data_IF_359960409100
#
_entry.id   IF_359960409100
#
_cell.length_a   1.000
_cell.length_b   1.000
_cell.length_c   1.000
_cell.angle_alpha   90.00
_cell.angle_beta   90.00
_cell.angle_gamma   90.00
#
_symmetry.space_group_name_H-M   'P 1'
#
loop_
_entity.id
_entity.type
_entity.pdbx_description
1 polymer ?
#
# COMPACT_ATOMS: atom_id res chain seq x y z
N UNK A 1 32.90 -12.65 -48.85
CA UNK A 1 33.39 -12.93 -50.22
C UNK A 1 34.75 -12.24 -50.70
N UNK A 2 35.55 -12.97 -51.20
CA UNK A 2 37.28 -12.77 -51.10
C UNK A 2 37.10 -11.35 -52.07
N UNK A 3 37.96 -9.98 -51.81
CA UNK A 3 37.94 -9.01 -52.84
C UNK A 3 38.93 -9.32 -53.92
N UNK A 4 39.85 -9.80 -53.46
CA UNK A 4 40.75 -10.01 -54.28
C UNK A 4 40.18 -10.78 -55.82
N UNK A 5 39.58 -12.15 -55.41
CA UNK A 5 39.16 -13.11 -56.47
C UNK A 5 38.22 -12.02 -57.53
N UNK A 6 37.16 -11.11 -56.88
CA UNK A 6 36.46 -10.37 -57.45
C UNK A 6 37.46 -9.56 -58.18
N UNK A 7 38.33 -8.97 -57.89
CA UNK A 7 39.31 -7.79 -58.35
C UNK A 7 39.70 -8.58 -59.61
N UNK A 8 40.53 -9.93 -59.34
CA UNK A 8 41.13 -10.86 -60.20
C UNK A 8 40.02 -11.23 -61.54
N UNK A 9 38.61 -11.42 -61.66
CA UNK A 9 37.54 -11.67 -62.32
C UNK A 9 37.00 -10.34 -63.12
N UNK A 10 37.30 -9.15 -62.50
CA UNK A 10 37.33 -8.19 -63.27
C UNK A 10 38.90 -7.34 -64.73
N UNK A 11 39.80 -7.95 -64.62
CA UNK A 11 40.88 -8.05 -65.26
C UNK A 11 40.53 -8.10 -66.60
N UNK A 12 40.94 -7.69 -66.99
CA UNK A 12 40.67 -8.23 -68.65
C UNK A 12 41.86 -9.40 -69.17
N UNK A 13 41.39 -10.30 -70.18
CA UNK A 13 42.16 -11.58 -70.20
C UNK A 13 43.42 -11.26 -70.64
N UNK A 14 44.30 -10.39 -70.91
CA UNK A 14 45.63 -10.00 -71.61
C UNK A 14 46.06 -9.74 -69.94
N UNK A 15 45.54 -9.43 -68.84
CA UNK A 15 46.46 -9.50 -67.49
C UNK A 15 45.98 -11.16 -66.73
N UNK A 16 46.06 -11.97 -67.52
CA UNK A 16 45.90 -13.57 -66.99
C UNK A 16 47.46 -13.60 -65.97
N UNK A 17 47.21 -13.51 -64.51
CA UNK A 17 48.03 -13.48 -63.71
C UNK A 17 48.03 -14.82 -62.85
N UNK A 18 49.69 -14.87 -63.29
CA UNK A 18 49.83 -15.96 -62.09
C UNK A 18 50.05 -15.35 -60.40
N UNK A 19 49.71 -15.99 -59.49
CA UNK A 19 49.82 -16.07 -58.28
C UNK A 19 51.17 -14.74 -57.45
N UNK A 20 52.30 -15.11 -58.42
CA UNK A 20 53.41 -14.91 -58.01
C UNK A 20 53.56 -13.05 -58.30
N UNK A 21 52.80 -12.49 -59.41
CA UNK A 21 52.80 -11.53 -59.94
C UNK A 21 52.96 -9.72 -59.02
N UNK A 22 53.47 -9.17 -59.37
CA UNK A 22 53.43 -8.02 -59.26
C UNK A 22 51.77 -7.28 -58.97
N UNK A 23 51.15 -7.19 -60.05
CA UNK A 23 49.94 -7.18 -60.48
C UNK A 23 49.16 -7.81 -59.30
N UNK A 24 49.32 -8.77 -59.44
CA UNK A 24 48.55 -9.83 -57.76
C UNK A 24 49.04 -9.18 -56.40
N UNK A 25 50.25 -8.76 -56.25
CA UNK A 25 50.39 -8.16 -54.85
C UNK A 25 49.74 -6.27 -54.68
N UNK A 26 49.60 -5.59 -56.42
CA UNK A 26 49.07 -4.48 -55.90
C UNK A 26 47.60 -4.64 -56.00
N UNK A 27 46.92 -5.32 -56.34
CA UNK A 27 45.47 -6.33 -55.87
C UNK A 27 45.35 -6.79 -54.79
N UNK A 28 46.33 -7.21 -54.13
CA UNK A 28 46.37 -7.57 -52.78
C UNK A 28 46.08 -7.12 -51.82
N UNK A 29 47.15 -5.75 -52.13
CA UNK A 29 47.07 -4.56 -51.12
C UNK A 29 45.67 -4.02 -51.35
N UNK A 30 45.34 -3.43 -52.34
CA UNK A 30 43.84 -2.82 -53.11
C UNK A 30 42.66 -3.54 -52.17
N UNK A 31 43.22 -4.97 -52.15
CA UNK A 31 41.85 -5.82 -51.67
C UNK A 31 41.71 -5.76 -50.03
N UNK A 32 42.97 -5.64 -49.82
CA UNK A 32 42.76 -5.20 -48.40
C UNK A 32 42.67 -4.13 -47.56
N UNK A 33 42.47 -2.74 -48.53
CA UNK A 33 41.87 -1.79 -48.17
C UNK A 33 40.26 -1.85 -47.69
N UNK A 34 39.48 -2.59 -49.39
CA UNK A 34 38.39 -2.55 -49.41
C UNK A 34 37.75 -3.74 -48.46
N UNK A 35 38.47 -4.59 -47.82
CA UNK A 35 38.34 -5.33 -47.02
C UNK A 35 37.96 -4.76 -45.45
N UNK A 36 38.93 -3.66 -44.98
CA UNK A 36 38.69 -2.82 -43.91
C UNK A 36 37.90 -1.76 -43.98
N UNK A 37 37.93 -1.54 -45.35
CA UNK A 37 36.53 -0.13 -45.49
C UNK A 37 35.16 -0.87 -44.97
N UNK A 38 34.62 -2.18 -45.81
CA UNK A 38 33.66 -3.19 -45.57
C UNK A 38 33.73 -3.11 -44.05
N UNK A 39 34.69 -3.52 -43.75
CA UNK A 39 34.55 -3.80 -42.04
C UNK A 39 34.37 -2.50 -41.55
N UNK A 40 34.50 -1.80 -41.73
CA UNK A 40 34.33 -0.45 -41.08
C UNK A 40 32.87 -0.09 -41.34
N UNK A 41 32.44 -0.24 -42.99
CA UNK A 41 31.09 0.19 -42.87
C UNK A 41 30.18 -0.89 -42.39
N UNK A 42 30.54 -2.24 -42.41
CA UNK A 42 29.35 -2.64 -41.30
C UNK A 42 29.59 -2.51 -39.75
N UNK A 43 30.59 -1.95 -39.49
CA UNK A 43 30.82 -1.37 -37.86
C UNK A 43 30.03 -0.42 -37.82
N UNK A 44 30.15 0.22 -38.71
CA UNK A 44 29.15 2.10 -38.60
C UNK A 44 27.44 1.45 -38.87
N UNK A 45 27.02 0.72 -39.80
CA UNK A 45 25.61 0.32 -39.88
C UNK A 45 25.92 -0.46 -38.93
N UNK A 46 26.28 -1.45 -38.12
CA UNK A 46 25.51 -2.16 -36.83
C UNK A 46 25.76 -1.02 -35.66
N UNK A 47 26.08 -0.22 -35.41
CA UNK A 47 26.74 1.27 -34.59
C UNK A 47 24.39 2.06 -34.69
N UNK A 48 24.02 1.74 -35.28
CA UNK A 48 22.43 2.84 -35.70
C UNK A 48 21.54 1.80 -35.67
N UNK A 49 21.99 0.74 -35.20
CA UNK A 49 21.00 -0.77 -34.75
C UNK A 49 20.77 -1.07 -33.33
N UNK A 50 19.90 -1.26 -32.78
CA UNK A 50 20.12 -1.41 -31.23
C UNK A 50 20.22 -3.38 -30.95
N UNK A 51 19.49 -3.65 -31.87
CA UNK A 51 19.51 -5.04 -32.48
C UNK A 51 21.01 -5.53 -32.68
N UNK A 52 21.59 -5.17 -33.29
CA UNK A 52 22.88 -5.18 -33.72
C UNK A 52 24.05 -4.61 -33.26
N UNK A 53 23.99 -3.53 -32.10
CA UNK A 53 25.40 -2.69 -31.73
C UNK A 53 25.88 -3.77 -31.03
N UNK A 54 27.31 -3.39 -30.96
CA UNK A 54 28.17 -4.24 -30.49
C UNK A 54 29.28 -3.77 -29.06
N UNK A 55 28.76 -2.49 -28.82
CA UNK A 55 29.47 -1.51 -28.65
C UNK A 55 28.37 -0.67 -27.05
N UNK A 56 29.03 -0.33 -25.84
CA UNK A 56 27.81 -0.12 -24.98
C UNK A 56 27.79 0.87 -25.08
N UNK A 57 28.59 2.23 -25.68
CA UNK A 57 28.88 3.38 -25.91
C UNK A 57 27.63 3.72 -26.64
N UNK A 58 27.84 3.21 -27.92
CA UNK A 58 27.04 3.41 -29.23
C UNK A 58 25.36 2.97 -28.83
N UNK A 59 25.18 2.32 -27.72
CA UNK A 59 23.92 1.82 -27.67
C UNK A 59 22.93 2.86 -26.46
N UNK A 60 23.97 3.23 -25.94
CA UNK A 60 23.92 4.59 -24.89
C UNK A 60 23.78 5.81 -25.58
N UNK A 61 24.17 5.99 -26.72
CA UNK A 61 24.47 7.06 -27.71
C UNK A 61 22.68 7.09 -28.28
N UNK A 62 22.65 6.04 -28.82
CA UNK A 62 21.06 5.39 -29.49
C UNK A 62 20.15 5.40 -28.33
N UNK A 63 19.99 4.96 -27.00
CA UNK A 63 19.09 5.38 -25.66
C UNK A 63 19.28 7.07 -25.81
N UNK A 64 20.19 7.74 -25.27
CA UNK A 64 20.22 9.30 -25.46
C UNK A 64 19.35 9.54 -25.82
N UNK A 65 19.09 9.42 -27.63
CA UNK A 65 18.08 10.11 -27.94
C UNK A 65 16.54 9.82 -27.57
N UNK A 66 16.24 9.37 -26.96
CA UNK A 66 15.04 9.17 -25.91
C UNK A 66 15.09 9.43 -24.61
N UNK A 67 16.34 9.86 -24.18
CA UNK A 67 16.57 10.29 -22.72
C UNK A 67 16.45 8.87 -21.87
N UNK A 68 16.73 8.01 -22.39
CA UNK A 68 16.71 6.45 -21.30
C UNK A 68 18.28 6.40 -21.26
N UNK A 69 18.66 6.53 -19.57
CA UNK A 69 20.19 6.61 -19.40
C UNK A 69 20.30 4.84 -18.55
N UNK A 70 21.64 4.42 -19.32
CA UNK A 70 21.64 2.79 -18.45
C UNK A 70 22.07 2.91 -16.80
N UNK A 71 22.01 2.08 -16.59
CA UNK A 71 21.89 2.14 -15.35
C UNK A 71 23.31 0.54 -14.83
N UNK A 72 24.20 1.43 -13.51
CA UNK A 72 25.52 0.89 -13.44
C UNK A 72 25.64 -0.30 -13.37
N UNK A 73 24.74 -1.19 -12.96
CA UNK A 73 25.09 -2.38 -13.14
C UNK A 73 25.03 -3.24 -14.87
N UNK A 74 24.20 -2.48 -15.55
CA UNK A 74 23.61 -2.92 -16.61
C UNK A 74 24.61 -3.06 -17.88
N UNK A 75 25.03 -4.76 -18.52
CA UNK A 75 26.08 -4.95 -19.79
C UNK A 75 25.09 -4.29 -20.77
N UNK A 76 26.05 -4.32 -21.97
CA UNK A 76 25.44 -4.37 -23.09
C UNK A 76 24.03 -5.48 -23.40
N UNK A 77 24.47 -6.66 -23.24
CA UNK A 77 23.26 -7.65 -23.17
C UNK A 77 21.92 -6.73 -22.36
N UNK A 78 22.34 -6.97 -21.23
CA UNK A 78 20.81 -6.65 -20.41
C UNK A 78 20.41 -4.83 -20.41
N UNK A 79 21.25 -4.02 -20.99
CA UNK A 79 20.99 -2.27 -21.43
C UNK A 79 20.35 -2.60 -22.83
N UNK A 80 20.56 -3.30 -23.68
CA UNK A 80 19.93 -3.70 -25.04
C UNK A 80 18.50 -4.27 -24.95
N UNK A 81 18.07 -5.50 -23.98
CA UNK A 81 16.79 -5.54 -23.96
C UNK A 81 16.10 -4.72 -23.34
N UNK A 82 16.50 -4.04 -22.11
CA UNK A 82 15.74 -3.00 -21.53
C UNK A 82 15.47 -2.14 -23.04
N UNK A 83 16.19 -1.49 -23.43
CA UNK A 83 16.07 -0.67 -24.29
C UNK A 83 14.78 -1.42 -25.21
N UNK A 84 15.07 -1.96 -26.19
CA UNK A 84 14.19 -2.59 -26.85
C UNK A 84 12.68 -3.01 -26.56
N UNK A 85 12.07 -2.98 -24.87
CA UNK A 85 11.03 -3.34 -24.34
C UNK A 85 10.53 -1.87 -24.24
N UNK A 86 11.58 -0.82 -23.69
CA UNK A 86 10.76 0.68 -23.31
C UNK A 86 10.74 1.32 -24.21
N UNK A 87 11.70 1.49 -25.23
CA UNK A 87 11.85 2.09 -26.41
C UNK A 87 10.25 2.37 -27.49
N UNK A 88 9.84 1.09 -27.96
CA UNK A 88 8.72 1.39 -28.21
C UNK A 88 7.49 1.30 -27.30
N UNK A 89 7.45 1.44 -26.30
CA UNK A 89 6.33 1.90 -25.06
C UNK A 89 6.78 3.12 -24.96
N UNK A 90 7.43 3.97 -24.86
CA UNK A 90 8.22 5.45 -25.15
C UNK A 90 6.91 6.11 -26.47
N UNK A 91 7.72 5.85 -27.56
CA UNK A 91 7.23 6.55 -28.55
C UNK A 91 5.45 5.46 -28.89
N UNK A 92 5.03 4.75 -28.41
CA UNK A 92 4.09 4.53 -28.58
C UNK A 92 2.98 5.86 -27.80
N UNK A 93 3.87 6.48 -26.87
CA UNK A 93 2.57 6.86 -25.39
C UNK A 93 1.83 5.85 -24.31
N UNK A 94 2.91 4.52 -24.14
CA UNK A 94 2.38 3.91 -23.33
C UNK A 94 2.15 4.19 -21.85
N UNK A 95 0.73 4.33 -21.43
CA UNK A 95 0.52 4.77 -20.23
C UNK A 95 -0.72 4.25 -19.95
N UNK A 96 -1.48 3.83 -20.74
CA UNK A 96 -2.41 2.78 -20.63
C UNK A 96 -2.46 1.33 -19.83
N UNK A 97 -3.20 0.67 -19.07
CA UNK A 97 -3.21 -0.90 -18.06
C UNK A 97 -2.41 -1.94 -19.38
N UNK A 98 -2.89 -2.09 -20.64
CA UNK A 98 -2.23 -3.10 -21.33
C UNK A 98 -1.03 -2.80 -22.00
N UNK A 99 -0.65 -1.21 -22.18
CA UNK A 99 0.97 -1.35 -22.86
C UNK A 99 2.00 -1.43 -21.34
N UNK A 100 1.61 -0.93 -20.34
CA UNK A 100 2.35 -1.61 -19.18
C UNK A 100 2.21 -3.06 -18.76
N UNK A 101 1.48 -3.98 -19.02
CA UNK A 101 1.21 -5.09 -19.11
C UNK A 101 2.04 -5.34 -20.42
N UNK A 102 2.09 -5.06 -21.54
CA UNK A 102 3.48 -5.39 -22.48
C UNK A 102 4.48 -5.05 -22.29
N UNK A 103 5.16 -4.34 -21.80
CA UNK A 103 6.33 -3.54 -21.35
C UNK A 103 6.78 -4.79 -20.33
N UNK A 104 6.09 -4.75 -19.02
CA UNK A 104 6.62 -5.40 -17.90
C UNK A 104 6.88 -6.88 -18.25
N UNK A 105 5.62 -7.78 -18.85
CA UNK A 105 5.90 -9.12 -19.81
C UNK A 105 7.36 -9.18 -20.47
N UNK A 106 7.42 -8.31 -21.71
CA UNK A 106 8.65 -8.27 -22.37
C UNK A 106 9.92 -7.72 -21.90
N UNK A 107 10.18 -6.83 -21.13
CA UNK A 107 11.09 -6.77 -20.12
C UNK A 107 11.89 -7.80 -19.24
N UNK A 108 11.02 -8.69 -18.81
CA UNK A 108 11.26 -9.90 -17.89
C UNK A 108 11.44 -10.93 -18.50
N UNK A 109 10.86 -11.29 -19.74
CA UNK A 109 11.08 -11.98 -20.63
C UNK A 109 12.41 -12.19 -21.66
N UNK A 110 12.75 -11.22 -21.77
CA UNK A 110 13.83 -10.97 -22.21
C UNK A 110 15.14 -10.87 -21.40
N UNK A 111 15.02 -10.44 -20.27
CA UNK A 111 16.01 -10.53 -19.27
C UNK A 111 15.94 -11.86 -18.99
N UNK A 112 14.95 -12.81 -18.42
CA UNK A 112 15.56 -14.12 -18.55
C UNK A 112 16.31 -14.56 -19.73
N UNK A 113 16.08 -14.36 -20.89
CA UNK A 113 16.53 -15.19 -22.18
C UNK A 113 18.06 -14.77 -22.28
N UNK A 114 18.50 -13.00 -21.71
CA UNK A 114 19.83 -12.65 -21.83
C UNK A 114 20.53 -13.62 -20.38
N UNK A 115 20.24 -13.19 -19.39
CA UNK A 115 20.99 -13.68 -18.08
C UNK A 115 20.99 -15.36 -18.10
N UNK A 116 20.63 -16.02 -18.93
CA UNK A 116 19.94 -17.86 -18.96
C UNK A 116 19.25 -18.04 -17.37
N UNK A 117 18.66 -17.05 -16.83
CA UNK A 117 18.42 -17.52 -15.46
C UNK A 117 16.92 -17.39 -15.55
N UNK A 118 15.41 -17.56 -14.54
CA UNK A 118 14.71 -17.86 -14.24
C UNK A 118 13.80 -17.01 -13.48
N UNK A 119 13.97 -16.00 -13.39
CA UNK A 119 13.49 -15.06 -12.39
C UNK A 119 11.30 -15.29 -12.27
N UNK A 120 10.91 -15.68 -12.91
CA UNK A 120 9.55 -16.16 -13.03
C UNK A 120 9.39 -17.24 -13.42
N UNK A 121 8.74 -18.74 -13.26
CA UNK A 121 8.90 -20.06 -13.54
C UNK A 121 8.08 -20.15 -14.95
N UNK A 122 8.25 -19.91 -15.84
CA UNK A 122 7.63 -20.39 -17.19
C UNK A 122 7.15 -19.52 -18.04
N UNK A 123 7.41 -17.88 -17.54
CA UNK A 123 7.33 -16.40 -18.30
C UNK A 123 7.55 -16.81 -19.82
N UNK A 124 8.50 -17.54 -20.45
CA UNK A 124 9.21 -17.60 -21.81
C UNK A 124 7.96 -18.75 -22.63
N UNK A 125 7.45 -19.61 -21.97
CA UNK A 125 6.29 -20.34 -22.79
C UNK A 125 4.70 -19.97 -22.54
N UNK A 126 4.59 -18.81 -22.44
CA UNK A 126 3.18 -18.17 -21.79
C UNK A 126 3.21 -16.65 -23.01
N UNK A 127 2.08 -16.76 -23.70
CA UNK A 127 1.52 -15.51 -23.78
C UNK A 127 1.64 -14.65 -23.04
N UNK A 128 1.46 -13.32 -23.39
CA UNK A 128 0.86 -11.96 -22.77
C UNK A 128 -0.28 -12.06 -21.71
N UNK A 129 -1.35 -12.53 -22.19
CA UNK A 129 -2.53 -12.79 -21.88
C UNK A 129 -2.43 -13.95 -20.99
N UNK A 130 -1.98 -14.90 -20.65
CA UNK A 130 -1.47 -16.19 -19.68
C UNK A 130 -0.66 -15.75 -18.84
N UNK A 131 0.46 -14.56 -19.05
CA UNK A 131 1.20 -14.15 -17.78
C UNK A 131 0.57 -13.31 -16.70
N UNK A 132 -0.92 -12.76 -17.45
CA UNK A 132 -1.70 -12.24 -16.20
C UNK A 132 -2.75 -13.28 -16.19
N UNK A 133 -3.27 -13.92 -16.75
CA UNK A 133 -4.49 -14.81 -16.74
C UNK A 133 -3.68 -16.48 -16.74
N UNK A 134 -3.64 -16.62 -15.25
CA UNK A 134 -2.97 -18.50 -15.52
C UNK A 134 -3.75 -19.41 -16.33
N UNK A 135 -3.41 -19.83 -17.33
CA UNK A 135 -3.95 -20.95 -17.58
C UNK A 135 -4.22 -22.07 -17.42
N UNK A 136 -5.57 -23.62 -16.73
CA UNK A 136 -6.01 -23.73 -15.84
C UNK A 136 -5.31 -25.11 -15.78
N UNK A 137 -3.95 -25.38 -16.52
CA UNK A 137 -3.26 -26.53 -16.59
C UNK A 137 -1.48 -26.51 -16.11
N UNK A 138 -1.86 -25.08 -15.65
CA UNK A 138 -0.09 -24.98 -14.71
C UNK A 138 -0.57 -24.18 -13.39
N UNK A 139 -1.30 -25.00 -12.70
CA UNK A 139 -1.47 -24.16 -11.16
C UNK A 139 -0.29 -23.71 -10.48
N UNK A 140 0.85 -24.38 -10.48
CA UNK A 140 1.76 -23.67 -10.11
C UNK A 140 2.30 -22.69 -10.61
N UNK A 141 2.08 -21.66 -11.80
CA UNK A 141 1.94 -20.64 -12.12
C UNK A 141 1.48 -19.35 -11.59
N UNK A 142 2.42 -18.30 -11.02
CA UNK A 142 1.78 -17.30 -10.82
C UNK A 142 2.30 -15.85 -11.03
N UNK A 143 0.65 -16.29 -11.80
CA UNK A 143 0.83 -14.63 -13.01
C UNK A 143 1.22 -13.51 -12.30
N UNK A 144 1.65 -12.41 -13.10
CA UNK A 144 1.69 -11.11 -13.03
C UNK A 144 0.65 -10.51 -12.83
N UNK A 145 0.26 -9.26 -12.15
CA UNK A 145 -0.46 -8.45 -11.86
C UNK A 145 -0.63 -6.62 -12.08
N UNK A 146 -1.27 -6.39 -12.78
CA UNK A 146 -1.73 -4.72 -12.47
C UNK A 146 -2.60 -4.56 -11.89
N UNK A 147 -2.52 -3.80 -10.79
CA UNK A 147 -3.57 -3.49 -9.58
C UNK A 147 -3.54 -2.18 -9.93
N UNK A 148 -5.05 -1.53 -10.82
CA UNK A 148 -5.19 -0.15 -10.43
C UNK A 148 -6.10 0.20 -9.52
N UNK A 149 -5.52 1.19 -8.48
CA UNK A 149 -6.27 2.31 -7.52
C UNK A 149 -6.24 1.33 -6.24
N UNK A 150 -4.84 0.62 -5.84
CA UNK A 150 -4.45 -0.54 -5.18
C UNK A 150 -5.48 0.07 -3.69
N UNK A 151 -5.38 -1.03 -2.57
CA UNK A 151 -6.18 -0.45 -1.15
C UNK A 151 -4.76 -0.42 -0.62
N UNK A 152 -4.68 0.80 -0.12
CA UNK A 152 -3.47 0.71 1.05
C UNK A 152 -3.90 1.27 2.27
N UNK A 153 -3.63 0.43 3.51
CA UNK A 153 -3.56 0.24 4.82
C UNK A 153 -3.09 1.47 5.57
N UNK A 154 -4.14 2.47 6.32
CA UNK A 154 -3.99 3.80 7.18
C UNK A 154 -4.19 3.56 8.36
N UNK A 155 -3.06 4.74 9.04
CA UNK A 155 -3.34 4.63 10.41
C UNK A 155 -2.99 5.78 10.73
N UNK A 156 -3.87 5.91 11.60
CA UNK A 156 -4.27 7.82 12.37
C UNK A 156 -2.91 8.25 12.52
N UNK A 157 -2.67 9.24 12.36
CA UNK A 157 -1.02 9.75 12.38
C UNK A 157 -1.33 10.67 14.01
N UNK A 158 -2.67 11.44 14.06
CA UNK A 158 -2.87 12.12 14.89
C UNK A 158 -3.25 10.98 16.23
N UNK A 159 -3.63 9.76 16.17
CA UNK A 159 -3.59 9.46 17.58
C UNK A 159 -1.92 8.55 17.58
N UNK A 160 -0.95 8.44 16.48
CA UNK A 160 -0.34 7.73 16.66
C UNK A 160 0.78 8.70 17.22
N UNK A 161 0.76 9.95 17.02
CA UNK A 161 1.82 10.78 17.66
C UNK A 161 1.21 10.81 19.27
N UNK A 162 0.34 10.46 19.51
CA UNK A 162 -0.04 10.58 21.04
C UNK A 162 0.61 9.43 21.49
N UNK A 163 0.62 8.29 20.68
CA UNK A 163 1.03 7.13 21.21
C UNK A 163 -0.72 6.42 21.44
N UNK A 164 -1.32 6.62 20.88
CA UNK A 164 -2.76 6.33 21.12
C UNK A 164 -3.57 7.14 22.34
N UNK A 165 -2.43 7.82 23.24
CA UNK A 165 -3.38 7.95 24.37
C UNK A 165 -3.91 9.52 24.85
N UNK A 166 -5.60 8.83 24.82
CA UNK A 166 -6.65 10.11 24.63
C UNK A 166 -6.95 10.38 25.76
N UNK A 167 -7.30 11.64 26.17
CA UNK A 167 -8.23 11.69 26.98
C UNK A 167 -9.84 12.02 26.57
N UNK A 168 -10.51 12.16 28.07
CA UNK A 168 -11.74 12.72 27.69
C UNK A 168 -12.33 13.76 26.62
N UNK A 169 -13.46 13.72 25.60
CA UNK A 169 -13.98 14.65 24.62
C UNK A 169 -12.41 15.05 24.19
N UNK A 170 -11.30 14.13 23.59
CA UNK A 170 -10.18 14.22 22.64
C UNK A 170 -10.92 14.65 21.12
N UNK A 171 -10.59 14.68 20.50
CA UNK A 171 -11.12 15.40 19.39
C UNK A 171 -9.65 15.68 18.78
N UNK A 172 -9.46 14.38 17.21
CA UNK A 172 -8.85 14.71 15.89
C UNK A 172 -9.32 14.81 14.73
N UNK A 173 -8.18 15.51 13.73
CA UNK A 173 -8.98 14.96 12.55
C UNK A 173 -8.13 13.88 11.69
N UNK A 174 -8.84 13.01 10.81
CA UNK A 174 -8.03 12.46 10.08
C UNK A 174 -8.36 12.31 8.35
N UNK A 175 -7.67 12.16 7.57
CA UNK A 175 -8.07 12.63 5.84
C UNK A 175 -8.18 11.38 5.40
N UNK A 176 -9.27 10.78 4.47
CA UNK A 176 -9.56 9.22 3.32
C UNK A 176 -8.91 10.61 2.48
N UNK A 177 -7.49 9.90 1.88
CA UNK A 177 -7.20 10.74 0.33
C UNK A 177 -7.81 9.67 -0.78
N UNK A 178 -8.59 8.40 -0.20
CA UNK A 178 -9.36 7.57 -1.01
C UNK A 178 -10.12 7.92 -2.45
N UNK A 179 -10.59 7.54 -3.03
CA UNK A 179 -11.15 7.82 -4.39
C UNK A 179 -13.09 7.08 -3.46
N UNK A 180 -13.27 6.53 -2.35
CA UNK A 180 -14.49 6.73 -1.48
C UNK A 180 -14.62 6.61 -0.69
N UNK A 181 -15.61 6.45 0.32
CA UNK A 181 -15.59 6.81 1.75
C UNK A 181 -15.22 5.19 1.67
N UNK A 182 -14.77 4.80 3.24
CA UNK A 182 -14.49 4.01 3.87
C UNK A 182 -15.02 3.56 5.23
N UNK A 183 -14.82 2.21 6.01
CA UNK A 183 -14.85 2.33 7.43
C UNK A 183 -13.94 2.09 8.29
N UNK A 184 -13.57 2.89 9.23
CA UNK A 184 -12.44 2.97 9.78
C UNK A 184 -12.32 1.86 11.06
N UNK A 185 -11.73 0.41 11.24
CA UNK A 185 -11.34 0.29 12.27
C UNK A 185 -10.81 0.60 13.41
N UNK A 186 -11.31 0.52 14.98
CA UNK A 186 -10.52 0.78 15.77
C UNK A 186 -10.44 -0.30 16.73
N UNK A 187 -9.38 -0.38 17.74
CA UNK A 187 -8.76 -0.84 18.92
C UNK A 187 -8.77 0.35 19.93
N UNK A 188 -9.51 -0.08 21.28
CA UNK A 188 -9.45 0.66 22.20
C UNK A 188 -9.40 -0.28 23.57
N UNK A 189 -8.06 0.19 24.22
CA UNK A 189 -7.64 -0.47 25.41
C UNK A 189 -7.53 0.40 26.53
N UNK A 190 -8.18 0.02 27.76
CA UNK A 190 -8.06 0.73 29.25
C UNK A 190 -6.35 1.08 29.48
N UNK A 191 -6.48 1.80 30.32
CA UNK A 191 -5.24 2.18 30.80
C UNK A 191 -5.22 2.14 32.36
N UNK A 192 -3.80 2.02 33.16
CA UNK A 192 -3.89 1.98 33.87
C UNK A 192 -4.21 3.03 34.82
N UNK A 193 -4.40 3.03 36.08
CA UNK A 193 -5.17 3.66 37.39
C UNK A 193 -6.81 4.26 36.57
N UNK A 194 -7.07 3.93 35.74
CA UNK A 194 -8.53 4.72 35.18
C UNK A 194 -9.32 3.43 34.70
N UNK A 195 -10.60 3.29 34.60
CA UNK A 195 -11.56 3.33 34.14
C UNK A 195 -12.09 3.95 33.01
N UNK A 196 -11.89 3.24 31.52
CA UNK A 196 -12.63 3.82 30.49
C UNK A 196 -14.15 3.13 30.53
N UNK A 197 -14.97 3.54 30.98
CA UNK A 197 -16.27 3.77 30.83
C UNK A 197 -17.22 4.26 29.74
N UNK A 198 -17.68 3.14 29.40
CA UNK A 198 -18.68 3.27 27.92
C UNK A 198 -18.20 4.11 26.56
N UNK A 199 -16.91 3.54 26.63
CA UNK A 199 -15.93 4.23 25.16
C UNK A 199 -17.09 4.57 24.43
N UNK A 200 -16.82 5.56 23.23
CA UNK A 200 -18.43 5.93 22.62
C UNK A 200 -17.03 6.99 21.65
N UNK A 201 -17.36 6.82 20.00
CA UNK A 201 -16.34 7.27 18.89
C UNK A 201 -17.29 8.17 18.21
N UNK A 202 -17.06 8.82 17.61
CA UNK A 202 -18.24 9.96 16.60
C UNK A 202 -17.16 10.69 15.97
N UNK A 203 -17.60 10.41 14.79
CA UNK A 203 -17.05 11.23 13.18
C UNK A 203 -18.26 12.63 13.64
N UNK A 204 -17.82 13.16 13.56
CA UNK A 204 -18.26 14.16 13.62
C UNK A 204 -18.74 14.98 12.05
N UNK A 205 -18.03 14.65 11.17
CA UNK A 205 -18.30 15.49 9.93
C UNK A 205 -19.51 14.46 9.08
N UNK A 206 -19.28 13.07 9.70
CA UNK A 206 -20.53 12.12 9.26
C UNK A 206 -22.03 12.42 10.32
N UNK A 207 -21.65 12.89 11.24
CA UNK A 207 -22.71 12.74 12.42
C UNK A 207 -22.92 11.36 12.71
N UNK A 208 -21.76 9.73 12.11
CA UNK A 208 -21.79 8.64 12.74
C UNK A 208 -21.26 8.64 14.15
N UNK A 209 -21.99 7.76 15.07
CA UNK A 209 -21.31 7.40 16.61
C UNK A 209 -21.26 5.91 16.82
N UNK A 210 -20.39 5.30 17.45
CA UNK A 210 -20.44 4.35 17.90
C UNK A 210 -19.90 3.71 19.18
N UNK A 211 -20.24 3.47 19.93
CA UNK A 211 -20.41 2.93 21.97
C UNK A 211 -20.21 1.84 22.21
N UNK A 212 -19.44 1.36 23.42
CA UNK A 212 -19.99 0.10 24.04
C UNK A 212 -20.16 0.43 25.09
N UNK A 213 -21.23 -0.44 25.48
CA UNK A 213 -22.13 0.00 26.98
C UNK A 213 -21.28 -0.43 28.03
N UNK A 214 -19.95 -1.57 27.96
CA UNK A 214 -19.74 -1.78 29.46
C UNK A 214 -18.37 -1.07 29.67
N UNK A 215 -17.12 -1.23 30.49
CA UNK A 215 -16.41 -0.66 31.14
C UNK A 215 -15.16 -1.34 30.43
N UNK A 216 -14.38 -0.91 30.02
CA UNK A 216 -12.82 -1.79 29.69
C UNK A 216 -11.95 -1.52 30.81
N UNK A 217 -11.38 -2.64 31.03
CA UNK A 217 -10.60 -2.45 32.52
C UNK A 217 -9.08 -2.27 32.00
N UNK A 218 -7.80 -1.80 32.77
CA UNK A 218 -6.80 -2.11 32.57
C UNK A 218 -5.99 -3.30 31.78
N UNK A 219 -4.98 -3.33 30.47
CA UNK A 219 -5.41 -4.33 29.78
C UNK A 219 -6.34 -5.20 29.32
N UNK A 220 -7.35 -4.64 29.00
CA UNK A 220 -8.59 -5.34 28.22
C UNK A 220 -8.45 -4.56 26.74
N UNK A 221 -8.76 -4.77 25.99
CA UNK A 221 -8.76 -4.44 24.59
C UNK A 221 -10.30 -4.33 23.48
N UNK A 222 -10.93 -3.85 23.36
CA UNK A 222 -11.18 -3.68 22.55
C UNK A 222 -11.36 -3.51 21.20
N UNK A 223 -11.88 -4.72 19.75
CA UNK A 223 -11.90 -4.36 18.71
C UNK A 223 -13.04 -4.12 17.65
N UNK A 224 -12.86 -3.21 17.10
CA UNK A 224 -14.11 -2.71 16.47
C UNK A 224 -13.65 -3.03 14.84
N UNK A 225 -14.22 -4.05 13.98
CA UNK A 225 -14.90 -4.20 12.78
C UNK A 225 -15.79 -4.31 12.52
N UNK A 226 -15.14 -4.71 10.77
CA UNK A 226 -16.96 -4.96 10.26
C UNK A 226 -17.01 -6.48 10.11
N UNK A 227 -18.08 -6.28 10.55
CA UNK A 227 -18.70 -8.39 10.79
C UNK A 227 -19.25 -8.80 9.51
N UNK A 228 -18.38 -10.09 9.72
CA UNK A 228 -17.97 -11.14 8.75
C UNK A 228 -19.69 -10.99 8.48
N UNK A 229 -20.58 -10.84 8.72
CA UNK A 229 -22.21 -10.88 8.25
C UNK A 229 -22.96 -9.36 7.84
N UNK A 230 -21.45 -8.72 7.38
CA UNK A 230 -22.05 -8.07 6.97
C UNK A 230 -22.55 -8.22 5.01
N UNK A 231 -23.22 -7.80 4.89
CA UNK A 231 -23.89 -7.84 3.32
C UNK A 231 -23.74 -5.99 2.13
N UNK A 232 -24.31 -6.39 1.28
CA UNK A 232 -24.52 -5.37 0.47
C UNK A 232 -25.76 -4.32 1.04
N UNK A 233 -26.49 -4.77 1.95
CA UNK A 233 -27.82 -3.65 2.50
C UNK A 233 -27.34 -3.13 3.86
N UNK A 234 -26.32 -3.79 4.38
CA UNK A 234 -25.77 -3.00 5.64
C UNK A 234 -24.25 -3.46 5.49
N UNK A 235 -23.13 -2.67 4.25
CA UNK A 235 -22.34 -2.95 4.56
C UNK A 235 -20.86 -2.02 5.81
N UNK A 236 -21.94 -1.48 6.53
CA UNK A 236 -21.32 -0.89 7.51
C UNK A 236 -21.61 -1.83 9.40
N UNK A 237 -22.42 -2.95 9.11
CA UNK A 237 -22.65 -3.77 10.14
C UNK A 237 -21.27 -4.42 11.05
N UNK A 238 -21.41 -3.44 12.14
CA UNK A 238 -20.29 -3.81 13.13
C UNK A 238 -20.00 -4.58 14.00
N UNK A 239 -18.88 -5.57 14.18
CA UNK A 239 -18.40 -6.17 15.29
C UNK A 239 -17.69 -5.92 16.06
N UNK A 240 -17.57 -6.70 17.36
CA UNK A 240 -17.08 -6.24 18.54
C UNK A 240 -15.92 -7.32 19.61
N UNK A 241 -15.15 -7.35 19.22
CA UNK A 241 -13.79 -8.47 19.98
C UNK A 241 -13.76 -8.20 21.16
N UNK A 242 -13.84 -8.34 22.80
CA UNK A 242 -12.96 -7.73 23.76
C UNK A 242 -12.15 -8.99 24.28
N UNK A 243 -10.97 -8.79 24.14
CA UNK A 243 -9.55 -9.50 24.55
C UNK A 243 -9.73 -11.29 23.80
N UNK A 244 -10.22 -10.91 21.93
CA UNK A 244 -10.42 -11.99 21.57
C UNK A 244 -11.82 -12.56 21.67
N UNK A 245 -12.90 -12.15 22.47
CA UNK A 245 -14.36 -12.73 22.75
C UNK A 245 -14.92 -11.89 22.08
N UNK A 246 -16.38 -11.83 21.67
CA UNK A 246 -17.33 -11.31 21.16
C UNK A 246 -18.29 -10.81 22.29
N UNK A 247 -18.05 -9.66 21.81
CA UNK A 247 -18.77 -8.51 22.77
C UNK A 247 -19.89 -7.52 21.54
N UNK A 248 -20.28 -8.07 20.62
CA UNK A 248 -21.15 -6.94 19.71
C UNK A 248 -22.85 -6.80 20.14
N UNK A 249 -22.96 -7.87 21.27
CA UNK A 249 -24.53 -7.26 21.75
C UNK A 249 -23.77 -6.01 22.60
N UNK A 250 -22.58 -5.85 23.43
CA UNK A 250 -23.11 -4.58 23.88
C UNK A 250 -22.26 -3.47 23.32
N UNK A 251 -22.53 -3.06 21.65
CA UNK A 251 -22.59 -2.85 20.84
C UNK A 251 -23.71 -1.10 20.59
N UNK A 252 -23.70 -0.11 20.12
CA UNK A 252 -25.11 0.43 20.57
C UNK A 252 -24.34 2.02 19.09
N UNK A 253 -25.05 1.88 18.14
CA UNK A 253 -24.52 3.19 17.72
C UNK A 253 -26.01 4.23 17.20
N UNK A 254 -25.62 5.30 16.63
CA UNK A 254 -26.49 6.09 15.79
C UNK A 254 -25.94 7.03 14.87
N UNK A 255 -26.78 7.11 13.75
CA UNK A 255 -26.55 8.13 12.81
C UNK A 255 -27.06 9.55 12.51
N UNK A 256 -26.66 10.29 12.37
CA UNK A 256 -27.18 11.62 12.47
C UNK A 256 -26.95 12.44 14.08
N UNK A 257 -25.89 12.32 14.65
CA UNK A 257 -25.34 12.21 16.01
C UNK A 257 -24.43 13.65 15.89
N UNK A 258 -25.57 14.78 16.91
CA UNK A 258 -25.36 16.29 16.57
C UNK A 258 -24.63 16.66 18.44
N UNK A 259 -23.45 17.53 18.86
CA UNK A 259 -23.17 17.14 19.69
C UNK A 259 -24.64 18.69 20.71
N UNK A 260 -24.65 19.09 21.88
CA UNK A 260 -25.22 19.38 22.51
C UNK A 260 -26.99 19.12 22.44
N UNK A 261 -26.94 17.66 21.37
CA UNK A 261 -28.70 17.13 21.89
C UNK A 261 -28.69 15.95 22.19
N UNK A 262 -29.66 15.59 23.12
CA UNK A 262 -30.41 14.51 23.84
C UNK A 262 -30.22 13.09 22.87
N UNK A 263 -29.25 12.38 23.04
CA UNK A 263 -29.45 11.30 22.31
C UNK A 263 -30.08 10.44 23.69
N UNK A 264 -31.26 10.03 22.65
CA UNK A 264 -32.70 9.43 22.50
C UNK A 264 -32.50 7.68 22.42
N UNK A 265 -33.46 7.10 22.61
CA UNK A 265 -33.37 5.80 22.58
C UNK A 265 -34.03 5.13 21.36
N UNK A 266 -34.86 6.16 20.69
CA UNK A 266 -35.49 5.28 19.21
C UNK A 266 -34.59 6.02 18.01
N UNK A 267 -33.78 6.74 18.60
CA UNK A 267 -32.42 7.21 17.39
C UNK A 267 -31.13 6.26 17.12
N UNK A 268 -31.42 5.04 18.51
CA UNK A 268 -30.52 4.00 18.03
C UNK A 268 -30.53 2.91 16.65
N UNK A 269 -29.53 3.15 16.04
CA UNK A 269 -29.78 2.24 14.93
C UNK A 269 -30.36 0.14 15.45
N UNK A 270 -31.19 0.03 14.42
CA UNK A 270 -31.30 -0.88 14.80
C UNK A 270 -30.32 -2.43 15.28
N UNK A 271 -28.87 -2.39 14.61
CA UNK A 271 -28.04 -3.10 14.86
C UNK A 271 -27.00 -1.65 14.39
N UNK A 272 -26.15 -2.41 15.64
CA UNK A 272 -24.54 -1.48 15.72
C UNK A 272 -23.71 -1.42 14.23
N UNK A 273 -23.44 -0.01 13.61
CA UNK A 273 -22.97 0.46 12.36
C UNK A 273 -21.97 1.28 12.64
N UNK A 274 -20.62 0.94 12.32
CA UNK A 274 -19.18 1.19 11.82
C UNK A 274 -19.60 3.13 11.41
N UNK A 275 -18.89 4.13 11.83
CA UNK A 275 -18.84 5.04 11.33
C UNK A 275 -18.47 5.05 10.17
N UNK A 276 -18.85 5.87 9.00
CA UNK A 276 -18.24 6.11 7.88
C UNK A 276 -16.68 7.11 8.21
N UNK A 277 -15.73 6.80 7.15
CA UNK A 277 -14.70 7.81 7.02
C UNK A 277 -15.17 8.26 5.86
N UNK A 278 -15.63 9.31 5.48
CA UNK A 278 -16.23 10.13 4.18
C UNK A 278 -14.73 10.52 3.78
N UNK A 279 -14.66 10.77 2.31
CA UNK A 279 -13.77 11.58 1.41
C UNK A 279 -13.46 12.80 2.28
N UNK A 280 -12.44 13.04 2.45
CA UNK A 280 -11.53 14.46 2.45
C UNK A 280 -11.48 14.25 4.05
N UNK A 281 -11.13 15.28 4.82
CA UNK A 281 -10.81 15.56 6.08
C UNK A 281 -12.33 15.27 6.75
N UNK A 282 -11.95 14.21 7.96
CA UNK A 282 -13.20 13.53 8.87
C UNK A 282 -12.70 14.24 10.42
N UNK A 283 -13.47 15.05 11.24
CA UNK A 283 -13.03 15.42 12.52
C UNK A 283 -14.18 14.58 13.19
N UNK A 284 -13.25 13.98 14.28
CA UNK A 284 -13.47 12.60 15.32
C UNK A 284 -13.17 13.64 16.57
N UNK A 285 -13.88 12.65 17.30
CA UNK A 285 -14.17 12.51 19.06
C UNK A 285 -14.07 11.76 19.88
N UNK A 286 -13.17 11.15 21.00
CA UNK A 286 -13.30 10.47 21.61
C UNK A 286 -14.05 10.70 23.20
N UNK A 287 -15.54 10.22 23.05
CA UNK A 287 -16.41 10.33 24.61
C UNK A 287 -16.21 9.01 25.36
N UNK A 288 -16.34 8.94 26.73
CA UNK A 288 -16.66 8.09 27.70
C UNK A 288 -17.24 8.66 28.68
N UNK A 289 -18.69 8.16 28.71
CA UNK A 289 -19.53 8.44 29.62
C UNK A 289 -19.21 7.72 31.19
N UNK A 290 -19.17 8.72 31.88
CA UNK A 290 -18.52 8.33 33.53
C UNK A 290 -19.47 7.88 33.92
N UNK A 291 -19.36 6.11 34.70
CA UNK A 291 -20.27 5.68 35.72
C UNK A 291 -19.42 6.48 37.17
N UNK A 292 -21.02 6.86 37.76
CA UNK A 292 -20.33 7.55 38.86
C UNK A 292 -20.42 6.80 39.83
N UNK A 293 -21.28 5.30 40.00
CA UNK A 293 -21.54 4.37 40.37
C UNK A 293 -22.50 4.86 41.68
N UNK A 294 -22.99 5.89 41.64
CA UNK A 294 -24.46 6.49 42.48
C UNK A 294 -25.81 6.55 41.10
N UNK A 295 -26.27 5.97 41.14
CA UNK A 295 -27.97 5.87 41.06
C UNK A 295 -28.34 7.09 40.82
N UNK A 296 -28.55 7.72 40.10
CA UNK A 296 -29.13 9.06 39.27
C UNK A 296 -28.12 9.94 38.67
N UNK A 297 -26.51 9.95 39.46
CA UNK A 297 -25.47 10.63 38.64
C UNK A 297 -25.13 9.81 37.28
N UNK A 298 -25.44 8.70 36.70
CA UNK A 298 -24.96 7.82 35.65
C UNK A 298 -25.79 8.51 34.22
N UNK A 299 -26.91 9.42 34.56
CA UNK A 299 -27.56 10.18 33.40
C UNK A 299 -27.12 10.98 32.96
N UNK A 300 -25.90 10.69 31.85
CA UNK A 300 -25.56 11.72 30.53
C UNK A 300 -25.13 13.10 30.42
N UNK A 301 -23.79 12.94 30.15
CA UNK A 301 -22.93 14.49 29.69
C UNK A 301 -23.39 14.48 28.30
N UNK A 302 -24.07 13.95 27.47
CA UNK A 302 -24.40 14.14 25.97
C UNK A 302 -24.50 15.31 25.46
N UNK A 303 -25.67 16.18 26.81
CA UNK A 303 -26.39 17.34 25.95
C UNK A 303 -25.58 18.83 26.33
N UNK A 304 -24.53 18.17 27.40
CA UNK A 304 -23.77 19.16 28.09
C UNK A 304 -22.50 19.45 27.01
N UNK A 305 -22.17 18.76 26.34
CA UNK A 305 -21.27 18.84 25.10
C UNK A 305 -21.38 19.80 24.16
N UNK A 306 -22.00 21.25 24.08
CA UNK A 306 -21.86 21.81 22.96
C UNK A 306 -20.42 21.81 22.13
N UNK A 307 -21.09 22.62 20.81
CA UNK A 307 -19.21 22.05 20.27
C UNK A 307 -18.04 23.00 20.54
N UNK A 308 -18.44 23.62 21.05
CA UNK A 308 -17.39 24.75 22.00
C UNK A 308 -16.67 23.64 23.25
N UNK A 309 -17.26 23.03 23.83
CA UNK A 309 -16.82 22.32 25.28
C UNK A 309 -15.52 21.78 24.53
N UNK A 310 -14.62 21.96 25.59
CA UNK A 310 -13.20 21.78 25.49
C UNK A 310 -12.80 20.51 26.69
N UNK A 311 -11.75 20.05 26.95
CA UNK A 311 -11.13 19.35 27.69
C UNK A 311 -10.07 20.96 28.72
N UNK A 312 -10.21 21.44 29.21
CA UNK A 312 -9.56 22.77 29.61
C UNK A 312 -8.24 22.65 30.01
N UNK A 313 -7.44 23.47 29.22
CA UNK A 313 -5.85 24.06 29.26
C UNK A 313 -5.39 25.15 29.99
N UNK A 314 -4.95 25.22 30.60
CA UNK A 314 -4.26 26.51 31.60
C UNK A 314 -3.67 27.48 30.85
N UNK A 315 -4.09 28.58 30.84
CA UNK A 315 -3.84 29.70 30.07
C UNK A 315 -4.57 29.80 28.60
N UNK A 316 -5.21 28.52 27.89
CA UNK A 316 -5.65 28.47 26.52
C UNK A 316 -7.33 28.14 26.61
N UNK A 317 -7.94 28.31 27.40
CA UNK A 317 -9.51 28.05 27.61
C UNK A 317 -10.22 29.01 28.41
N UNK A 318 -11.48 29.30 28.25
CA UNK A 318 -12.00 30.00 29.04
C UNK A 318 -12.74 29.28 29.78
N UNK A 319 -12.60 29.53 31.16
CA UNK A 319 -13.62 28.74 32.17
C UNK A 319 -14.58 28.05 32.03
N UNK A 320 -15.58 28.91 31.18
CA UNK A 320 -17.11 28.59 31.14
C UNK A 320 -17.28 27.94 30.00
N UNK A 321 -16.27 27.15 29.24
CA UNK A 321 -16.39 25.95 27.77
C UNK A 321 -15.24 24.98 27.99
N UNK A 322 -14.84 24.59 29.50
CA UNK A 322 -13.85 23.86 29.81
C UNK A 322 -14.51 22.53 30.68
N UNK A 323 -14.02 21.49 30.60
CA UNK A 323 -13.79 20.31 31.56
C UNK A 323 -12.64 20.17 32.25
N UNK A 324 -12.80 20.19 33.65
CA UNK A 324 -11.45 19.97 34.07
C UNK A 324 -11.01 18.41 33.56
N UNK A 325 -9.03 19.03 33.70
CA UNK A 325 -8.03 17.89 32.51
C UNK A 325 -8.60 16.51 33.44
N UNK A 326 -9.26 15.73 32.94
CA UNK A 326 -9.59 14.41 32.54
C UNK A 326 -8.42 13.91 33.43
N UNK A 327 -7.06 13.77 31.95
CA UNK A 327 -5.54 13.07 31.66
C UNK A 327 -6.26 11.69 30.46
N UNK A 328 -5.72 10.99 30.09
CA UNK A 328 -5.58 9.72 29.72
C UNK A 328 -6.43 9.16 30.03
N UNK A 329 -7.46 8.49 29.34
CA UNK A 329 -8.88 7.53 29.79
C UNK A 329 -8.90 5.95 28.91
N UNK A 330 -7.93 6.29 27.68
CA UNK A 330 -7.94 5.39 26.51
C UNK A 330 -6.86 5.33 26.02
N UNK A 331 -6.67 4.05 25.48
CA UNK A 331 -5.49 4.04 23.97
C UNK A 331 -6.29 3.83 23.15
N UNK A 332 -6.15 4.54 22.25
CA UNK A 332 -6.95 4.40 20.99
C UNK A 332 -5.67 3.99 19.66
N UNK A 333 -6.33 3.06 18.84
CA UNK A 333 -5.95 3.02 17.57
C UNK A 333 -6.73 2.87 16.41
N UNK A 334 -6.37 3.59 15.33
CA UNK A 334 -7.48 3.62 14.48
C UNK A 334 -7.01 3.61 12.97
N UNK A 335 -7.30 2.53 12.12
CA UNK A 335 -7.03 2.26 10.95
C UNK A 335 -8.28 2.34 9.94
N UNK A 336 -7.46 2.15 8.30
CA UNK A 336 -8.63 2.24 7.63
C UNK A 336 -7.82 1.63 6.07
N UNK A 337 -8.64 0.94 5.24
CA UNK A 337 -8.22 0.95 4.14
C UNK A 337 -8.59 1.70 2.99
N UNK A 338 -7.75 2.56 2.29
CA UNK A 338 -8.54 3.01 1.26
C UNK A 338 -8.01 3.12 0.10
N UNK A 339 -8.25 3.25 -0.81
CA UNK A 339 -8.11 2.57 -2.52
C UNK A 339 -7.50 4.54 -3.03
N UNK A 340 -6.29 4.16 -3.25
CA UNK A 340 -5.45 5.06 -3.75
C UNK A 340 -6.32 5.49 -4.69
N UNK A 341 -6.58 7.04 -5.26
CA UNK A 341 -6.82 7.61 -6.15
C UNK A 341 -5.62 7.81 -7.45
N UNK A 342 -5.68 7.39 -8.69
CA UNK A 342 -4.74 7.70 -9.49
C UNK A 342 -3.19 7.10 -9.57
N UNK A 343 -3.28 5.60 -9.35
CA UNK A 343 -2.55 4.98 -8.73
C UNK A 343 -2.27 3.58 -9.21
N UNK A 344 -1.22 3.07 -9.27
CA UNK A 344 -0.98 1.68 -9.70
C UNK A 344 0.45 0.79 -9.22
N UNK A 345 -0.28 -0.82 -8.85
CA UNK A 345 0.84 -1.47 -8.64
C UNK A 345 1.06 -2.88 -9.65
N UNK A 346 2.93 -2.68 -10.05
CA UNK A 346 3.37 -3.80 -10.76
C UNK A 346 3.54 -4.80 -9.74
N UNK A 347 2.58 -6.12 -9.99
CA UNK A 347 3.29 -6.98 -8.78
C UNK A 347 4.17 -8.51 -9.86
N UNK A 348 5.11 -8.71 -9.36
CA UNK A 348 5.84 -9.64 -10.22
C UNK A 348 6.46 -10.72 -8.78
N UNK A 349 5.54 -11.60 -8.95
CA UNK A 349 6.01 -12.83 -8.13
C UNK A 349 7.19 -13.45 -8.10
N UNK A 350 7.34 -13.85 -7.13
CA UNK A 350 9.13 -14.68 -7.31
C UNK A 350 8.98 -16.03 -7.21
N UNK A 351 9.64 -16.60 -8.07
CA UNK A 351 9.86 -17.91 -7.67
C UNK A 351 11.25 -18.24 -7.61
N UNK A 352 11.58 -19.55 -6.68
CA UNK A 352 12.63 -20.46 -6.55
C UNK A 352 13.37 -20.01 -7.70
N UNK A 353 14.62 -19.20 -7.85
CA UNK A 353 15.20 -18.63 -9.17
C UNK A 353 17.15 -19.67 -8.53
N UNK A 354 16.86 -20.10 -10.04
CA UNK A 354 18.78 -21.08 -10.49
C UNK A 354 19.21 -19.50 -10.67
N UNK A 355 19.99 -19.08 -9.93
CA UNK A 355 20.99 -17.59 -9.89
C UNK A 355 21.91 -18.31 -10.61
N UNK A 356 22.42 -17.41 -11.88
CA UNK A 356 23.91 -17.60 -12.34
C UNK A 356 25.02 -17.72 -11.82
N UNK A 357 25.71 -19.10 -11.56
CA UNK A 357 27.11 -18.80 -10.67
C UNK A 357 28.16 -17.73 -10.54
N UNK A 358 28.26 -17.58 -11.85
CA UNK A 358 28.91 -16.20 -12.30
C UNK A 358 28.82 -15.28 -12.22
N UNK A 359 27.61 -14.37 -11.76
CA UNK A 359 27.42 -13.24 -11.34
C UNK A 359 27.10 -12.85 -9.78
N UNK A 360 27.40 -13.91 -9.45
CA UNK A 360 27.53 -13.60 -8.29
C UNK A 360 28.68 -13.20 -7.18
N UNK A 361 29.97 -13.48 -7.58
CA UNK A 361 30.86 -13.31 -7.70
C UNK A 361 31.56 -11.76 -7.69
N UNK A 362 30.88 -10.87 -8.41
CA UNK A 362 31.64 -9.44 -8.44
C UNK A 362 30.70 -8.59 -8.02
N UNK A 363 29.64 -8.60 -7.19
CA UNK A 363 28.32 -7.57 -6.85
C UNK A 363 27.90 -8.27 -5.84
N UNK A 364 27.84 -7.44 -4.56
CA UNK A 364 27.13 -7.54 -2.95
C UNK A 364 24.93 -7.66 -3.60
N UNK A 365 24.89 -7.82 -4.91
CA UNK A 365 23.26 -7.70 -5.04
C UNK A 365 23.17 -8.17 -5.97
N UNK A 366 21.83 -9.34 -5.86
CA UNK A 366 21.61 -10.58 -6.51
C UNK A 366 21.13 -10.09 -7.86
N UNK A 367 20.78 -10.98 -8.91
CA UNK A 367 20.78 -10.69 -10.16
C UNK A 367 19.06 -9.92 -9.78
N UNK A 368 18.44 -10.54 -9.72
CA UNK A 368 16.59 -10.07 -9.41
C UNK A 368 16.57 -8.92 -9.16
N UNK A 369 17.57 -8.73 -8.40
CA UNK A 369 17.26 -6.88 -7.24
C UNK A 369 17.61 -5.97 -8.40
N UNK A 370 18.69 -6.17 -8.90
CA UNK A 370 19.18 -5.37 -10.66
C UNK A 370 17.87 -5.09 -11.10
N UNK A 371 17.34 -6.34 -11.74
CA UNK A 371 16.31 -6.45 -12.72
C UNK A 371 14.94 -5.62 -12.28
N UNK A 372 14.88 -5.96 -10.86
CA UNK A 372 13.63 -4.93 -10.63
C UNK A 372 13.70 -3.67 -10.17
N UNK A 373 15.16 -3.42 -9.93
CA UNK A 373 15.42 -1.82 -9.85
C UNK A 373 15.17 -1.14 -11.81
N UNK A 374 15.38 -1.96 -12.53
CA UNK A 374 15.42 -1.58 -13.89
C UNK A 374 13.69 -1.54 -14.40
N UNK A 375 13.44 -2.21 -13.53
CA UNK A 375 11.73 -2.01 -14.09
C UNK A 375 10.91 -1.06 -13.54
N UNK A 376 11.67 -1.12 -11.96
CA UNK A 376 10.79 0.07 -11.54
C UNK A 376 11.51 1.57 -11.92
N UNK A 377 12.50 1.89 -12.69
CA UNK A 377 12.80 3.03 -13.46
C UNK A 377 12.22 2.80 -14.72
N UNK A 378 12.11 2.02 -15.11
CA UNK A 378 11.08 1.89 -16.74
C UNK A 378 9.90 2.31 -16.44
N UNK A 379 9.20 1.72 -15.26
CA UNK A 379 8.08 2.57 -14.67
C UNK A 379 7.78 3.54 -14.69
N UNK A 380 8.58 4.10 -13.55
CA UNK A 380 8.76 5.71 -13.52
C UNK A 380 9.14 6.40 -14.81
N UNK A 381 9.66 6.05 -15.70
CA UNK A 381 9.76 7.01 -17.38
C UNK A 381 8.20 6.66 -17.88
N UNK A 382 7.65 5.64 -17.71
CA UNK A 382 6.21 5.17 -18.59
C UNK A 382 5.09 5.93 -17.93
N UNK A 383 4.88 5.95 -16.64
CA UNK A 383 3.77 6.26 -15.97
C UNK A 383 3.47 7.30 -16.16
N UNK A 384 1.95 7.96 -16.45
CA UNK A 384 1.56 9.20 -16.69
C UNK A 384 1.48 10.51 -15.57
N UNK A 385 1.41 11.66 -15.94
CA UNK A 385 1.80 12.91 -14.94
C UNK A 385 0.56 12.83 -14.14
N UNK A 386 0.87 12.56 -12.62
CA UNK A 386 0.51 12.74 -11.85
C UNK A 386 -0.29 11.07 -11.15
N UNK A 387 0.55 9.83 -11.61
CA UNK A 387 -0.32 8.86 -11.43
C UNK A 387 0.90 8.17 -10.56
N UNK A 388 0.93 7.90 -9.55
CA UNK A 388 1.79 7.35 -9.04
C UNK A 388 1.98 5.58 -9.17
N UNK A 389 3.28 5.16 -9.35
CA UNK A 389 3.39 3.76 -9.96
C UNK A 389 4.48 3.13 -8.43
N UNK A 390 3.70 1.66 -8.64
CA UNK A 390 4.68 1.13 -7.97
C UNK A 390 5.47 -0.31 -8.50
N UNK A 391 6.12 -0.86 -8.24
CA UNK A 391 6.75 -2.02 -8.47
C UNK A 391 7.38 -3.21 -7.38
N UNK A 392 6.74 -4.11 -7.28
CA UNK A 392 6.49 -4.78 -6.07
C UNK A 392 6.89 -6.45 -6.40
N UNK A 393 8.18 -6.85 -6.98
CA UNK A 393 8.65 -7.88 -6.57
C UNK A 393 8.15 -8.73 -5.08
N UNK A 394 7.31 -10.22 -5.21
CA UNK A 394 6.89 -9.80 -4.54
C UNK A 394 7.90 -11.14 -3.44
N UNK A 395 8.52 -11.03 -2.46
CA UNK A 395 9.52 -11.75 -1.58
C UNK A 395 8.81 -13.53 -1.80
N UNK A 396 9.93 -14.18 -1.81
CA UNK A 396 9.37 -15.91 -2.31
C UNK A 396 8.87 -15.68 -0.39
N UNK A 397 7.89 -16.61 -0.52
CA UNK A 397 7.45 -16.66 0.98
C UNK A 397 7.44 -18.72 1.21
N UNK A 398 7.66 -18.91 1.81
CA UNK A 398 7.38 -20.32 2.18
C UNK A 398 6.18 -20.27 3.62
N UNK A 399 5.20 -20.92 3.55
CA UNK A 399 4.10 -20.24 4.82
C UNK A 399 4.04 -21.54 5.77
N UNK A 400 5.14 -21.97 6.46
CA UNK A 400 4.69 -22.79 7.44
C UNK A 400 3.75 -22.54 8.53
N UNK A 401 2.24 -23.11 8.61
CA UNK A 401 1.42 -22.90 9.40
C UNK A 401 1.71 -23.02 11.04
N UNK A 402 2.10 -22.63 11.68
CA UNK A 402 1.98 -22.95 12.71
C UNK A 402 1.12 -21.90 14.14
N UNK A 403 0.24 -22.32 14.74
CA UNK A 403 -0.63 -21.51 15.67
C UNK A 403 0.59 -21.32 16.64
N UNK A 404 0.75 -20.72 17.30
CA UNK A 404 1.39 -20.40 18.71
C UNK A 404 0.19 -19.84 19.75
N UNK A 405 0.13 -19.84 20.51
CA UNK A 405 -0.89 -19.51 22.08
C UNK A 405 -0.01 -19.58 22.93
N UNK A 406 0.54 -17.88 22.88
CA UNK A 406 1.23 -17.80 24.29
C UNK A 406 -0.32 -17.25 25.30
N UNK A 407 -0.01 -17.64 26.43
CA UNK A 407 -1.08 -17.23 27.72
C UNK A 407 -0.25 -16.73 28.93
N UNK A 408 -0.28 -15.86 28.99
CA UNK A 408 0.23 -14.48 30.13
C UNK A 408 -0.49 -14.51 31.62
N UNK A 409 -0.83 -14.93 32.30
CA UNK A 409 -1.24 -15.31 33.68
C UNK A 409 -1.10 -14.02 34.50
N UNK A 410 -1.51 -12.73 34.20
CA UNK A 410 -1.44 -11.74 35.44
C UNK A 410 -2.79 -11.74 36.06
N UNK A 411 -2.91 -11.78 37.00
CA UNK A 411 -3.82 -11.45 38.56
C UNK A 411 -4.18 -10.14 38.17
N UNK A 412 -5.57 -8.91 37.84
CA UNK A 412 -5.44 -7.73 37.69
C UNK A 412 -6.70 -7.66 38.99
N UNK A 413 -5.94 -7.30 40.45
CA UNK A 413 -6.73 -7.02 40.95
C UNK A 413 -7.56 -5.76 40.88
N UNK A 414 -8.97 -6.03 41.17
CA UNK A 414 -9.92 -4.45 40.86
C UNK A 414 -9.06 -3.88 42.51
N UNK A 415 -9.54 -2.57 41.92
CA UNK A 415 -9.61 -1.44 43.12
C UNK A 415 -10.77 -1.57 43.97
N UNK A 416 -10.55 -1.48 45.25
CA UNK A 416 -11.96 -1.43 46.31
C UNK A 416 -13.33 -0.66 45.79
N UNK A 417 -14.45 -2.13 45.63
CA UNK A 417 -15.83 -1.23 45.06
C UNK A 417 -15.86 -1.07 46.33
N UNK A 418 -17.00 0.15 46.17
CA UNK A 418 -17.78 0.67 47.31
C UNK A 418 -19.28 -0.12 47.33
N UNK A 419 -19.48 0.09 48.18
CA UNK A 419 -21.18 -0.84 48.63
C UNK A 419 -22.19 -0.72 47.84
N UNK A 420 -22.22 0.47 47.03
CA UNK A 420 -23.06 0.56 45.70
C UNK A 420 -23.07 -0.45 44.39
N UNK A 421 -24.09 -1.34 44.14
CA UNK A 421 -23.78 -2.41 43.35
C UNK A 421 -23.91 -2.17 41.91
N UNK A 422 -23.44 -2.85 40.79
CA UNK A 422 -23.32 -2.36 39.56
C UNK A 422 -25.13 -2.51 39.05
N UNK A 423 -25.56 -1.78 38.67
CA UNK A 423 -26.52 -1.00 38.33
C UNK A 423 -26.45 -1.37 36.84
N UNK A 424 -27.95 -1.90 35.99
CA UNK A 424 -27.55 -1.95 35.02
C UNK A 424 -27.88 -0.63 33.94
N UNK A 425 -27.05 -0.07 33.26
CA UNK A 425 -27.24 0.89 32.42
C UNK A 425 -28.38 1.11 31.74
N UNK A 426 -29.24 2.27 31.73
CA UNK A 426 -30.38 2.40 30.48
C UNK A 426 -30.00 3.88 29.96
N UNK A 427 -29.29 3.68 28.24
CA UNK A 427 -29.47 4.63 27.60
C UNK A 427 -30.55 5.54 27.14
N UNK A 428 -30.93 6.80 27.68
CA UNK A 428 -31.73 7.75 27.40
C UNK A 428 -32.15 8.44 28.38
N UNK A 429 -32.04 9.82 28.85
CA UNK A 429 -32.48 10.92 29.47
C UNK A 429 -32.62 12.32 29.14
N UNK A 430 -34.19 12.84 29.11
CA UNK A 430 -34.43 14.33 29.31
C UNK A 430 -33.39 15.00 30.59
N UNK A 431 -33.32 15.59 30.47
CA UNK A 431 -32.89 17.01 31.53
C UNK A 431 -33.95 17.68 31.77
N UNK A 432 -33.87 17.34 33.28
CA UNK A 432 -34.97 17.92 34.43
C UNK A 432 -36.33 16.73 35.01
N UNK A 433 -35.63 15.57 34.63
CA UNK A 433 -36.87 14.31 35.15
C UNK A 433 -36.00 13.48 36.22
N UNK A 434 -35.31 14.28 36.76
CA UNK A 434 -34.47 13.56 38.08
C UNK A 434 -35.49 13.28 39.46
N UNK A 435 -35.94 12.02 40.27
CA UNK A 435 -36.36 12.20 41.34
C UNK A 435 -35.80 12.85 42.11
N UNK A 436 -34.37 13.53 41.88
CA UNK A 436 -33.77 14.85 43.32
C UNK A 436 -33.73 15.99 42.81
N UNK A 437 -35.09 16.44 42.45
CA UNK A 437 -35.29 17.66 42.52
C UNK A 437 -35.26 18.56 43.97
N UNK A 438 -35.36 17.56 45.14
CA UNK A 438 -34.68 17.82 47.02
C UNK A 438 -33.46 18.61 46.92
N UNK A 439 -32.62 18.49 46.80
CA UNK A 439 -31.35 18.45 46.96
C UNK A 439 -30.65 19.61 46.64
N UNK A 440 -30.95 20.67 47.38
CA UNK A 440 -29.79 21.95 47.31
C UNK A 440 -28.91 22.09 47.89
N UNK A 441 -27.69 22.02 47.07
CA UNK A 441 -26.08 22.35 47.72
C UNK A 441 -26.68 23.32 48.71
N UNK A 442 -26.23 23.45 50.14
CA UNK A 442 -25.15 24.77 50.90
C UNK A 442 -24.19 24.41 50.85
#
# INVERSE_FOLDING_TARGET
>A
MNHLKRLQDLLPPAYSIAADSILTALLDIAAMEMEIFQEDLDRVRQSHWIESVYRLEDAEKLAALLGIKRLAWETLPTFRERLIALAPALLEGATGPNEIKQFVYDYISRCERVLSSTFMLGLRNVTLEQAYEPPADRPLFRPLRLLENPRIVRRSSGLAARGGKVPYLYRWQEINRGLSDTLARFAISGVQGRRTSVPILVNLTTGDLIGFMETLRFGDTLELSVSESADSQNPRLAAAARNGRDATASLFSTSGFTFGAPLLKEQFDPKPLLPRLARGPNEWVNLSAGFYGVKGLDHFFFSIAGDDLREGVFDQTFFDEALFPSGTVAQLEMEWTETEPAAFEVHVPRCIVREPQDLDLALDVPAYEQIAEGLRDSILELHAAGVSARTVFEPFRDIQRQKVRAQVSWIIIDPEQGPAGIDRFELGGRFGSSPLGGSRFG
#
